data_IF_965315265061
#
_entry.id   IF_965315265061
#
_cell.length_a   1.000
_cell.length_b   1.000
_cell.length_c   1.000
_cell.angle_alpha   90.00
_cell.angle_beta   90.00
_cell.angle_gamma   90.00
#
_symmetry.space_group_name_H-M   'P 1'
#
loop_
_entity.id
_entity.type
_entity.pdbx_description
1 polymer ?
#
# COMPACT_ATOMS: atom_id res chain seq x y z
N UNK A 1 17.43 -0.52 1.65
CA UNK A 1 17.76 0.37 2.22
C UNK A 1 19.61 1.00 2.86
N UNK A 2 18.99 1.76 2.27
CA UNK A 2 20.34 2.65 1.80
C UNK A 2 20.03 4.14 2.81
N UNK A 3 20.91 4.31 4.34
CA UNK A 3 20.99 5.07 5.15
C UNK A 3 21.74 6.06 4.44
N UNK A 4 21.85 7.07 3.72
CA UNK A 4 22.30 8.48 4.03
C UNK A 4 22.10 9.39 4.83
N UNK A 5 23.49 9.15 5.60
CA UNK A 5 23.96 10.09 6.84
C UNK A 5 24.60 11.77 6.04
N UNK A 6 23.95 12.84 6.29
CA UNK A 6 23.81 13.81 5.61
C UNK A 6 25.32 14.64 5.59
N UNK A 7 26.10 14.54 4.68
CA UNK A 7 27.25 15.56 4.38
C UNK A 7 27.41 16.70 5.45
N UNK A 8 26.09 17.32 5.52
CA UNK A 8 26.32 18.77 6.40
C UNK A 8 27.09 18.67 7.67
N UNK A 9 27.11 17.84 8.28
CA UNK A 9 28.15 17.87 9.36
C UNK A 9 29.60 17.90 9.42
N UNK A 10 30.12 17.40 7.59
CA UNK A 10 31.54 17.85 7.67
C UNK A 10 32.11 19.20 7.41
N UNK A 11 31.08 20.09 6.89
CA UNK A 11 31.57 21.28 6.77
C UNK A 11 31.22 22.36 8.04
N UNK A 12 30.36 21.73 8.85
CA UNK A 12 30.78 22.81 10.14
C UNK A 12 32.00 22.51 11.24
N UNK A 13 32.54 21.40 10.61
CA UNK A 13 33.56 20.59 11.87
C UNK A 13 34.76 21.05 10.93
N UNK A 14 34.98 21.66 10.00
CA UNK A 14 35.97 22.02 8.61
C UNK A 14 35.69 23.33 8.84
N UNK A 15 34.97 24.43 8.94
CA UNK A 15 35.17 25.72 8.97
C UNK A 15 35.50 26.08 10.61
N UNK A 16 34.72 25.20 11.66
CA UNK A 16 35.32 25.28 13.20
C UNK A 16 37.28 25.37 13.14
N UNK A 17 37.44 24.25 12.39
CA UNK A 17 39.25 24.04 12.07
C UNK A 17 39.57 24.98 11.82
N UNK A 18 39.24 25.17 10.53
CA UNK A 18 40.35 26.77 9.75
C UNK A 18 40.27 27.81 10.43
N UNK A 19 38.99 28.56 11.50
CA UNK A 19 39.13 29.68 12.39
C UNK A 19 39.62 28.98 13.51
N UNK A 20 40.21 28.58 13.64
CA UNK A 20 40.86 27.90 15.28
C UNK A 20 42.83 27.82 14.95
N UNK A 21 42.69 27.76 13.39
CA UNK A 21 44.15 27.51 12.63
C UNK A 21 44.89 28.34 13.04
N UNK A 22 44.22 29.56 12.39
CA UNK A 22 44.54 31.08 12.31
C UNK A 22 44.82 31.81 13.82
N UNK A 23 44.39 30.82 15.27
CA UNK A 23 44.08 31.79 16.88
C UNK A 23 45.50 30.60 17.62
N UNK A 24 46.09 29.84 17.09
CA UNK A 24 47.14 29.23 17.89
C UNK A 24 48.30 29.28 17.53
N UNK A 25 48.92 30.23 16.48
CA UNK A 25 50.25 30.73 16.16
C UNK A 25 50.10 32.13 16.45
N UNK A 26 50.65 32.79 17.22
CA UNK A 26 51.58 34.45 16.99
C UNK A 26 52.91 34.14 16.43
N UNK A 27 53.02 35.68 15.41
CA UNK A 27 53.83 35.19 14.77
C UNK A 27 55.49 35.49 15.16
N UNK A 28 56.19 34.51 15.75
CA UNK A 28 57.49 34.54 16.52
C UNK A 28 57.91 35.55 15.79
N UNK A 29 58.56 36.40 16.74
CA UNK A 29 59.92 37.48 16.27
C UNK A 29 61.52 36.60 16.43
N UNK A 30 61.66 36.58 15.17
CA UNK A 30 62.94 36.08 14.90
C UNK A 30 63.73 37.24 15.35
N UNK A 31 64.48 36.94 16.27
CA UNK A 31 65.40 37.13 17.34
C UNK A 31 66.55 37.19 16.76
N UNK A 32 67.27 37.51 15.60
CA UNK A 32 68.86 37.65 15.72
C UNK A 32 69.45 38.26 17.12
N UNK A 33 70.72 37.71 17.16
CA UNK A 33 71.37 37.55 18.00
C UNK A 33 72.03 38.92 18.99
N UNK A 34 72.14 39.07 19.89
CA UNK A 34 73.48 39.80 20.76
C UNK A 34 73.18 39.48 22.37
N UNK A 35 74.58 38.69 22.18
CA UNK A 35 75.39 39.04 23.43
C UNK A 35 75.57 40.90 23.52
N UNK A 36 75.85 41.20 25.15
CA UNK A 36 76.27 41.97 25.56
C UNK A 36 76.53 43.81 24.64
N UNK A 37 75.55 44.66 25.42
CA UNK A 37 76.27 45.61 26.46
C UNK A 37 75.33 46.53 27.14
N UNK A 38 75.47 47.16 28.03
CA UNK A 38 74.58 47.55 29.05
C UNK A 38 74.07 49.22 28.30
N UNK A 39 73.29 49.83 28.97
CA UNK A 39 73.58 51.06 29.64
C UNK A 39 72.07 51.79 29.80
N UNK A 40 71.59 51.79 30.63
CA UNK A 40 70.66 52.75 31.49
C UNK A 40 69.79 53.73 30.62
N UNK A 41 68.48 53.90 31.56
CA UNK A 41 67.60 54.91 31.64
C UNK A 41 66.36 54.76 30.34
N UNK A 42 65.12 54.48 30.68
CA UNK A 42 64.05 55.34 30.47
C UNK A 42 62.67 54.00 31.04
N UNK A 43 62.63 54.68 32.48
CA UNK A 43 60.99 54.15 32.80
C UNK A 43 59.77 55.43 33.16
N UNK A 44 59.26 55.53 31.91
CA UNK A 44 57.88 56.30 32.14
C UNK A 44 56.85 55.76 30.64
N UNK A 45 57.84 55.67 29.34
CA UNK A 45 56.73 55.44 28.20
C UNK A 45 55.63 54.02 27.90
N UNK A 46 56.26 53.08 28.94
CA UNK A 46 56.24 51.54 28.92
C UNK A 46 54.96 51.32 29.39
N UNK A 47 54.06 52.29 30.16
CA UNK A 47 53.11 51.69 30.80
C UNK A 47 51.89 52.38 29.98
N UNK A 48 52.06 53.27 28.81
CA UNK A 48 51.08 53.30 28.10
C UNK A 48 50.97 52.73 27.06
N UNK A 49 51.51 52.42 26.58
CA UNK A 49 51.94 51.26 25.10
C UNK A 49 51.10 49.99 25.57
N UNK A 50 51.39 49.43 26.88
CA UNK A 50 50.63 48.18 27.52
C UNK A 50 49.65 48.60 27.44
N UNK A 51 49.32 49.63 28.27
CA UNK A 51 47.54 49.69 28.51
C UNK A 51 46.64 49.69 27.08
N UNK A 52 47.20 50.65 26.40
CA UNK A 52 46.74 50.77 25.24
C UNK A 52 46.71 49.49 24.37
N UNK A 53 47.49 48.52 24.67
CA UNK A 53 47.32 47.10 23.70
C UNK A 53 46.64 46.52 24.26
N UNK A 54 46.18 46.36 25.83
CA UNK A 54 45.67 45.60 26.72
C UNK A 54 43.93 45.99 26.26
N UNK A 55 43.54 47.77 26.31
CA UNK A 55 42.69 47.92 25.34
C UNK A 55 42.00 47.61 24.29
N UNK A 56 42.94 47.88 23.35
CA UNK A 56 42.54 47.24 22.19
C UNK A 56 42.25 45.77 21.95
N UNK A 57 42.84 44.97 22.95
CA UNK A 57 42.65 43.55 22.73
C UNK A 57 41.46 43.59 23.54
N UNK A 58 40.94 43.79 24.90
CA UNK A 58 39.55 43.49 25.30
C UNK A 58 38.85 44.28 24.50
N UNK A 59 38.58 45.25 23.63
CA UNK A 59 37.97 45.69 22.30
C UNK A 59 37.68 44.60 21.39
N UNK A 60 39.04 44.05 20.88
CA UNK A 60 38.52 43.34 20.04
C UNK A 60 37.94 41.88 20.65
N UNK A 61 38.20 41.41 21.43
CA UNK A 61 37.31 40.37 22.17
C UNK A 61 36.09 40.55 22.41
N UNK A 62 35.54 41.52 22.86
CA UNK A 62 34.37 42.01 22.94
C UNK A 62 33.68 42.18 21.90
N UNK A 63 33.93 42.26 21.08
CA UNK A 63 33.74 42.78 19.23
C UNK A 63 33.64 41.35 18.87
N UNK A 64 34.47 39.65 18.84
CA UNK A 64 34.68 38.84 18.26
C UNK A 64 33.10 37.97 19.73
N UNK A 65 33.42 38.49 20.87
CA UNK A 65 32.16 37.15 21.35
C UNK A 65 30.89 38.01 20.85
N UNK A 66 30.83 39.25 20.86
CA UNK A 66 29.26 39.89 20.92
C UNK A 66 28.99 39.52 18.58
N UNK A 67 30.27 39.35 18.09
CA UNK A 67 30.23 38.14 17.10
C UNK A 67 29.45 37.03 16.30
N UNK A 68 30.02 36.14 17.59
CA UNK A 68 29.49 34.85 18.02
C UNK A 68 28.03 34.46 18.43
N UNK A 69 27.90 35.24 19.40
CA UNK A 69 26.33 35.48 19.46
C UNK A 69 25.75 35.87 18.59
N UNK A 70 25.72 36.75 18.08
CA UNK A 70 24.99 37.37 16.54
C UNK A 70 24.98 35.74 15.48
N UNK A 71 26.27 35.47 15.54
CA UNK A 71 26.28 34.05 14.35
C UNK A 71 25.10 32.81 15.16
N UNK A 72 25.42 32.59 16.27
CA UNK A 72 24.52 32.03 17.12
C UNK A 72 22.87 31.88 17.12
N UNK A 73 22.64 33.65 17.46
CA UNK A 73 21.38 33.92 17.58
C UNK A 73 20.44 33.84 16.06
N UNK A 74 21.35 33.59 14.92
CA UNK A 74 21.25 33.55 13.32
C UNK A 74 20.52 32.36 12.95
N UNK A 75 21.51 31.45 13.38
CA UNK A 75 21.75 29.95 13.23
C UNK A 75 20.44 29.37 13.95
N UNK A 76 20.13 29.61 15.26
CA UNK A 76 18.87 29.22 16.19
C UNK A 76 17.52 30.34 15.03
N UNK A 77 17.76 30.60 14.89
CA UNK A 77 16.29 31.56 14.10
C UNK A 77 16.10 30.72 12.85
N UNK A 78 17.29 30.34 12.39
CA UNK A 78 16.74 29.61 10.94
C UNK A 78 16.65 28.34 11.03
N UNK A 79 16.90 27.81 12.43
CA UNK A 79 16.79 26.26 13.23
C UNK A 79 15.24 26.58 13.13
N UNK A 80 14.28 27.22 13.70
CA UNK A 80 13.24 27.56 14.59
C UNK A 80 12.46 27.44 13.17
N UNK A 81 12.99 28.45 12.19
CA UNK A 81 11.96 28.71 11.09
C UNK A 81 11.60 27.05 10.10
N UNK A 82 12.78 25.98 10.15
CA UNK A 82 13.11 24.73 9.91
C UNK A 82 11.89 23.92 10.23
N UNK A 83 12.39 24.30 11.75
CA UNK A 83 11.32 23.68 12.42
C UNK A 83 9.95 23.74 12.46
N UNK A 84 9.69 24.68 11.99
CA UNK A 84 8.37 25.72 11.71
C UNK A 84 7.19 24.89 10.39
N UNK A 85 8.42 24.82 9.47
CA UNK A 85 8.29 24.54 7.96
C UNK A 85 8.22 23.02 8.39
N UNK A 86 8.83 22.21 8.57
CA UNK A 86 8.96 20.51 8.73
C UNK A 86 7.36 20.51 9.22
N UNK A 87 7.23 20.94 10.70
CA UNK A 87 6.33 20.72 11.49
C UNK A 87 5.00 21.06 10.76
N UNK A 88 4.57 21.97 10.04
CA UNK A 88 3.77 22.63 8.70
C UNK A 88 3.33 21.49 8.07
N UNK A 89 4.46 20.81 7.23
CA UNK A 89 4.28 19.93 6.27
C UNK A 89 3.60 19.15 6.44
N UNK A 90 4.16 18.14 7.67
CA UNK A 90 3.72 17.05 8.22
C UNK A 90 2.28 16.94 8.71
N UNK A 91 1.98 18.32 9.64
CA UNK A 91 0.38 18.79 9.32
C UNK A 91 -0.39 18.31 8.20
N UNK A 92 -0.04 19.13 7.36
CA UNK A 92 -0.33 18.82 6.12
C UNK A 92 -0.96 17.61 5.64
N UNK A 93 0.34 16.94 5.68
CA UNK A 93 0.53 15.26 4.93
C UNK A 93 -0.18 14.35 5.75
N UNK A 94 -0.57 14.66 7.45
CA UNK A 94 -1.36 13.82 8.45
C UNK A 94 -2.76 14.17 8.00
N UNK A 95 -2.89 15.07 7.30
CA UNK A 95 -4.41 15.78 7.18
C UNK A 95 -4.97 15.04 5.84
N UNK A 96 -4.02 15.00 5.03
CA UNK A 96 -4.33 14.67 3.72
C UNK A 96 -4.84 12.79 3.69
N UNK A 97 -3.15 12.58 4.68
CA UNK A 97 -3.43 10.86 5.27
C UNK A 97 -5.15 10.08 5.60
N UNK A 98 -5.52 11.15 6.79
CA UNK A 98 -6.61 10.82 7.35
C UNK A 98 -7.82 10.86 6.29
N UNK A 99 -7.92 12.15 5.75
CA UNK A 99 -8.61 12.34 4.39
C UNK A 99 -9.33 10.71 3.52
N UNK A 100 -7.39 10.39 3.10
CA UNK A 100 -7.44 9.15 2.29
C UNK A 100 -8.04 7.94 3.09
N UNK A 101 -7.28 7.68 4.42
CA UNK A 101 -7.75 6.75 4.96
C UNK A 101 -9.69 6.67 5.46
N UNK A 102 -10.37 7.85 5.60
CA UNK A 102 -11.63 8.18 5.79
C UNK A 102 -12.45 7.72 4.44
N UNK A 103 -12.04 7.81 3.28
CA UNK A 103 -12.45 7.82 1.87
C UNK A 103 -12.36 6.14 1.66
N UNK A 104 -11.20 5.50 1.95
CA UNK A 104 -10.78 4.48 1.61
C UNK A 104 -11.88 3.31 2.43
N UNK A 105 -12.02 3.71 3.82
CA UNK A 105 -13.01 2.95 4.96
C UNK A 105 -14.33 2.95 4.51
N UNK A 106 -14.81 4.45 3.76
CA UNK A 106 -15.97 4.38 3.60
C UNK A 106 -16.23 3.46 2.20
N UNK A 107 -15.13 3.53 1.28
CA UNK A 107 -15.85 3.25 0.42
C UNK A 107 -15.43 0.97 0.55
N UNK A 108 -14.52 0.82 1.68
CA UNK A 108 -14.36 -0.60 1.60
C UNK A 108 -16.03 -0.95 2.56
N UNK A 109 -16.84 0.52 3.54
CA UNK A 109 -18.02 -0.18 3.91
C UNK A 109 -18.92 -0.59 2.48
N UNK A 110 -19.20 0.85 1.72
CA UNK A 110 -20.10 0.60 0.47
C UNK A 110 -19.92 -0.92 0.01
N UNK A 111 -18.48 -1.51 -0.31
CA UNK A 111 -18.21 -2.57 -0.93
C UNK A 111 -18.13 -4.00 -0.13
N UNK A 112 -18.59 -3.63 1.15
CA UNK A 112 -18.65 -4.62 2.25
C UNK A 112 -20.23 -4.86 1.75
N UNK A 113 -21.14 -4.15 2.12
CA UNK A 113 -22.83 -4.38 1.75
C UNK A 113 -23.01 -4.97 0.63
N UNK A 114 -22.28 -4.68 -0.69
CA UNK A 114 -22.46 -4.90 -1.93
C UNK A 114 -22.49 -6.30 -2.11
N UNK A 115 -21.08 -6.85 -1.35
CA UNK A 115 -21.35 -8.13 -1.50
C UNK A 115 -21.97 -9.14 -0.81
N UNK A 116 -22.10 -8.87 0.72
CA UNK A 116 -23.35 -9.21 1.39
C UNK A 116 -25.02 -9.19 0.35
N UNK A 117 -25.05 -8.34 -0.37
CA UNK A 117 -26.32 -8.30 -0.66
C UNK A 117 -26.03 -9.21 -2.05
N UNK A 118 -25.16 -9.42 -3.27
CA UNK A 118 -24.89 -9.95 -4.04
C UNK A 118 -25.23 -11.78 -3.62
N UNK A 119 -24.26 -11.78 -2.37
CA UNK A 119 -24.21 -13.17 -1.42
C UNK A 119 -25.75 -13.78 -1.31
N UNK A 120 -26.60 -12.95 -0.97
CA UNK A 120 -28.12 -13.30 -0.97
C UNK A 120 -28.75 -13.09 -1.84
N UNK A 121 -28.60 -12.70 -2.78
CA UNK A 121 -29.22 -12.85 -4.19
C UNK A 121 -28.53 -14.28 -5.03
N UNK A 122 -27.24 -14.48 -4.35
CA UNK A 122 -27.02 -16.03 -5.45
C UNK A 122 -27.53 -16.79 -4.43
N UNK A 123 -27.47 -17.01 -3.35
CA UNK A 123 -28.46 -18.06 -2.31
C UNK A 123 -29.72 -18.35 -2.93
N UNK A 124 -30.38 -17.09 -3.04
CA UNK A 124 -31.58 -17.21 -3.50
C UNK A 124 -31.86 -17.93 -5.00
N UNK A 125 -31.14 -17.59 -5.93
CA UNK A 125 -30.65 -17.76 -7.09
C UNK A 125 -30.42 -19.70 -7.24
N UNK A 126 -29.55 -19.69 -6.26
CA UNK A 126 -29.78 -21.18 -6.28
C UNK A 126 -30.79 -22.03 -5.32
N UNK A 127 -31.81 -22.04 -4.55
CA UNK A 127 -32.76 -21.98 -4.27
C UNK A 127 -33.86 -22.51 -4.94
N UNK A 128 -34.38 -20.96 -5.67
CA UNK A 128 -34.74 -21.54 -6.95
C UNK A 128 -34.34 -22.42 -8.09
N UNK A 129 -33.45 -22.23 -8.23
CA UNK A 129 -32.48 -23.75 -9.45
C UNK A 129 -32.73 -24.83 -8.90
N UNK A 130 -32.42 -24.95 -7.55
CA UNK A 130 -32.30 -26.34 -7.12
C UNK A 130 -34.30 -26.90 -6.78
N UNK A 131 -35.03 -26.06 -6.93
CA UNK A 131 -36.83 -26.19 -6.72
C UNK A 131 -37.29 -26.11 -8.48
N UNK A 132 -36.33 -25.87 -9.32
CA UNK A 132 -37.05 -25.77 -10.72
C UNK A 132 -36.15 -26.61 -11.31
N UNK A 133 -34.91 -27.17 -10.46
CA UNK A 133 -34.34 -28.77 -11.13
C UNK A 133 -35.29 -29.65 -10.59
N UNK A 134 -35.75 -30.02 -9.57
CA UNK A 134 -36.75 -30.86 -8.67
C UNK A 134 -38.21 -31.01 -9.51
N UNK A 135 -38.85 -29.71 -9.69
CA UNK A 135 -39.91 -29.87 -10.59
C UNK A 135 -39.80 -30.69 -11.94
N UNK A 136 -38.41 -30.07 -12.56
CA UNK A 136 -38.49 -30.39 -14.16
C UNK A 136 -38.41 -32.52 -13.78
N UNK A 137 -37.57 -32.98 -12.54
CA UNK A 137 -37.63 -34.35 -12.93
C UNK A 137 -38.67 -34.99 -12.09
N UNK A 138 -39.20 -34.24 -11.68
CA UNK A 138 -40.86 -34.68 -10.85
C UNK A 138 -41.60 -34.67 -12.34
N UNK A 139 -41.72 -33.26 -13.31
CA UNK A 139 -42.82 -33.68 -14.48
C UNK A 139 -42.26 -34.67 -15.33
N UNK A 140 -40.74 -34.76 -15.91
CA UNK A 140 -40.40 -35.92 -16.66
C UNK A 140 -40.67 -36.99 -16.12
N UNK A 141 -40.34 -37.62 -15.14
CA UNK A 141 -41.19 -38.68 -14.11
C UNK A 141 -42.54 -39.07 -14.12
N UNK A 142 -43.35 -37.70 -14.48
CA UNK A 142 -44.90 -37.87 -14.86
C UNK A 142 -45.18 -38.09 -15.86
N UNK A 143 -44.63 -37.75 -16.81
CA UNK A 143 -44.57 -37.79 -18.43
C UNK A 143 -44.25 -38.94 -18.82
N UNK A 144 -42.77 -39.52 -18.22
CA UNK A 144 -42.81 -41.32 -18.53
C UNK A 144 -43.43 -42.64 -17.88
N UNK A 145 -44.12 -41.60 -16.72
CA UNK A 145 -44.85 -43.13 -15.97
C UNK A 145 -46.03 -43.83 -17.19
N UNK A 146 -46.45 -43.42 -18.03
CA UNK A 146 -47.50 -44.01 -19.09
C UNK A 146 -46.36 -44.34 -20.11
N UNK A 147 -44.96 -43.95 -20.23
CA UNK A 147 -44.26 -45.11 -21.13
C UNK A 147 -43.30 -45.85 -21.38
N UNK A 148 -43.63 -46.78 -21.91
CA UNK A 148 -43.23 -48.31 -22.24
C UNK A 148 -42.00 -47.95 -23.33
N UNK A 149 -40.56 -48.48 -22.69
CA UNK A 149 -39.62 -48.62 -23.37
C UNK A 149 -39.19 -49.72 -23.68
N UNK A 150 -39.45 -50.13 -25.04
CA UNK A 150 -38.72 -51.75 -25.30
C UNK A 150 -37.98 -51.64 -26.63
N UNK A 151 -37.13 -52.15 -25.72
CA UNK A 151 -35.27 -52.33 -26.13
C UNK A 151 -35.26 -53.31 -27.04
N UNK A 152 -34.16 -53.54 -28.11
CA UNK A 152 -33.78 -54.65 -28.85
C UNK A 152 -34.59 -55.11 -30.09
N UNK A 153 -35.25 -54.06 -30.50
CA UNK A 153 -36.72 -54.32 -31.45
C UNK A 153 -35.67 -54.93 -32.88
N UNK A 154 -36.06 -56.32 -33.06
CA UNK A 154 -35.17 -56.28 -34.40
C UNK A 154 -35.95 -55.62 -35.49
N UNK A 155 -35.43 -54.05 -35.82
CA UNK A 155 -35.51 -53.63 -37.02
C UNK A 155 -35.52 -54.34 -38.36
N UNK A 156 -35.31 -55.24 -38.71
CA UNK A 156 -35.64 -56.40 -39.96
C UNK A 156 -36.81 -57.36 -40.11
N UNK A 157 -37.52 -57.03 -38.79
CA UNK A 157 -38.23 -58.36 -38.42
C UNK A 157 -39.93 -57.23 -37.99
N UNK A 158 -39.61 -56.33 -37.98
CA UNK A 158 -41.25 -55.58 -38.06
C UNK A 158 -41.45 -55.51 -39.34
N UNK A 159 -42.80 -56.26 -39.97
CA UNK A 159 -43.16 -56.18 -41.18
C UNK A 159 -44.32 -54.90 -40.77
N UNK A 160 -44.20 -53.73 -41.02
CA UNK A 160 -45.30 -52.79 -40.64
C UNK A 160 -45.11 -51.92 -39.90
N UNK A 161 -46.17 -50.83 -39.52
CA UNK A 161 -46.07 -49.86 -38.76
C UNK A 161 -45.72 -50.37 -37.08
N UNK A 162 -45.55 -50.12 -36.13
CA UNK A 162 -44.66 -49.75 -35.20
C UNK A 162 -46.09 -50.22 -34.13
N UNK A 163 -46.68 -49.66 -33.87
CA UNK A 163 -48.19 -49.97 -33.74
C UNK A 163 -48.77 -51.57 -33.79
N UNK A 164 -48.01 -51.97 -35.38
CA UNK A 164 -48.65 -53.12 -35.06
C UNK A 164 -48.16 -54.19 -34.52
N UNK A 165 -46.86 -54.17 -34.42
CA UNK A 165 -45.78 -54.65 -33.86
C UNK A 165 -46.21 -54.83 -32.26
N UNK A 166 -46.00 -53.46 -31.76
CA UNK A 166 -46.69 -53.33 -30.48
C UNK A 166 -48.02 -54.12 -29.98
N UNK A 167 -48.84 -53.66 -30.67
CA UNK A 167 -50.26 -54.47 -30.20
C UNK A 167 -49.86 -55.87 -30.53
N UNK A 168 -49.37 -56.77 -31.05
CA UNK A 168 -48.60 -58.53 -31.07
C UNK A 168 -48.00 -58.67 -30.50
N UNK A 169 -47.09 -57.77 -29.94
CA UNK A 169 -46.07 -58.44 -28.45
C UNK A 169 -47.08 -58.06 -27.01
N UNK A 170 -47.91 -57.15 -27.01
CA UNK A 170 -48.77 -57.30 -25.91
C UNK A 170 -49.46 -58.26 -26.10
N UNK A 171 -50.48 -58.75 -27.02
CA UNK A 171 -50.89 -60.48 -27.26
C UNK A 171 -50.33 -61.18 -26.84
N UNK A 172 -49.04 -61.57 -27.19
CA UNK A 172 -48.01 -62.45 -27.41
C UNK A 172 -47.63 -63.07 -25.13
N UNK A 173 -47.57 -61.51 -25.12
CA UNK A 173 -47.18 -61.91 -23.32
C UNK A 173 -48.33 -61.54 -22.64
N UNK A 174 -49.61 -61.42 -22.92
CA UNK A 174 -50.71 -61.12 -21.90
C UNK A 174 -51.92 -61.60 -22.90
N UNK A 175 -52.12 -62.88 -23.32
CA UNK A 175 -53.15 -63.21 -24.04
C UNK A 175 -54.79 -63.21 -23.90
N UNK A 176 -55.15 -62.86 -22.34
CA UNK A 176 -56.07 -62.07 -21.82
C UNK A 176 -56.63 -61.05 -22.52
N UNK A 177 -55.03 -60.13 -22.60
CA UNK A 177 -55.80 -58.37 -23.05
C UNK A 177 -56.38 -58.24 -24.41
N UNK A 178 -57.62 -57.64 -24.19
CA UNK A 178 -58.54 -57.37 -25.52
C UNK A 178 -57.72 -55.99 -26.42
N UNK A 179 -57.96 -56.45 -27.18
CA UNK A 179 -57.67 -55.25 -28.51
C UNK A 179 -58.16 -53.79 -27.94
N UNK A 180 -59.04 -53.86 -27.37
CA UNK A 180 -60.32 -52.60 -26.66
C UNK A 180 -59.63 -51.71 -25.66
N UNK A 181 -58.27 -52.83 -24.91
CA UNK A 181 -57.95 -52.27 -23.90
C UNK A 181 -56.63 -51.61 -24.23
N UNK A 182 -56.13 -52.06 -25.48
CA UNK A 182 -55.06 -51.80 -25.87
C UNK A 182 -54.82 -50.05 -26.38
N UNK A 183 -54.70 -48.74 -25.90
CA UNK A 183 -54.42 -47.82 -26.44
C UNK A 183 -53.56 -47.45 -26.16
N UNK A 184 -52.91 -47.11 -27.80
CA UNK A 184 -51.25 -46.28 -27.66
C UNK A 184 -51.89 -45.11 -28.16
N UNK A 185 -51.20 -44.32 -27.67
CA UNK A 185 -51.01 -42.34 -27.46
C UNK A 185 -50.18 -42.28 -28.77
N UNK A 186 -49.06 -42.64 -28.77
CA UNK A 186 -47.93 -42.22 -29.71
C UNK A 186 -46.94 -43.66 -29.56
N UNK A 187 -46.16 -43.85 -30.81
CA UNK A 187 -45.27 -45.41 -31.01
C UNK A 187 -44.34 -44.49 -31.71
N UNK A 188 -42.96 -44.43 -31.50
CA UNK A 188 -41.33 -43.87 -32.44
C UNK A 188 -41.02 -44.35 -31.70
N UNK A 189 -39.60 -44.75 -33.21
CA UNK A 189 -38.43 -44.89 -32.29
C UNK A 189 -37.58 -44.40 -31.78
N UNK A 190 -36.33 -44.08 -30.82
CA UNK A 190 -35.47 -43.46 -30.37
C UNK A 190 -34.25 -43.70 -31.09
N UNK A 191 -33.68 -42.81 -31.76
CA UNK A 191 -32.24 -42.54 -32.49
C UNK A 191 -31.20 -42.21 -31.48
#
# INVERSE_FOLDING_TARGET
MNTLVPEDRRTCVEAWKRVHRDVLCPPTPSIGGAECCGTTKRRSEDRGHNVRHLLLYSASFKQQLSGMACLRGTELKACEREIATTTKELKREVAELEQRVGTVERSHGAQAEELDHHRQELLTLQESNHELQYRLEDLKNSLWRSNIRIREVPMQATPGPLEVFVTCLFRHVVPELKDQEIVLDCTHGVG
#
